data_IF_630317318969
#
_entry.id   IF_630317318969
#
_cell.length_a   1.000
_cell.length_b   1.000
_cell.length_c   1.000
_cell.angle_alpha   90.00
_cell.angle_beta   90.00
_cell.angle_gamma   90.00
#
_symmetry.space_group_name_H-M   'P 1'
#
loop_
_entity.id
_entity.type
_entity.pdbx_description
1 polymer ?
#
# COMPACT_ATOMS: atom_id res chain seq x y z
N UNK A 1 39.06 23.92 -57.92
CA UNK A 1 37.73 23.99 -58.14
C UNK A 1 36.80 22.55 -58.17
N UNK A 2 35.90 22.40 -57.36
CA UNK A 2 34.95 21.00 -56.97
C UNK A 2 35.02 20.11 -57.62
N UNK A 3 34.55 18.84 -56.95
CA UNK A 3 34.33 17.39 -57.57
C UNK A 3 35.56 16.62 -57.07
N UNK A 4 34.78 15.36 -56.57
CA UNK A 4 33.57 14.87 -56.04
C UNK A 4 33.78 13.69 -55.14
N UNK A 5 32.74 13.03 -54.88
CA UNK A 5 32.02 12.26 -53.67
C UNK A 5 32.80 10.58 -53.63
N UNK A 6 32.48 10.16 -52.26
CA UNK A 6 32.31 8.71 -51.60
C UNK A 6 32.68 7.52 -52.65
N UNK A 7 33.58 6.23 -52.31
CA UNK A 7 33.36 4.94 -52.34
C UNK A 7 33.21 4.16 -51.27
N UNK A 8 32.73 3.51 -50.48
CA UNK A 8 33.41 2.68 -49.47
C UNK A 8 33.19 1.18 -50.32
N UNK A 9 33.52 0.18 -49.51
CA UNK A 9 33.49 -1.42 -49.65
C UNK A 9 33.97 -2.13 -51.21
N UNK A 10 34.65 -3.12 -50.97
CA UNK A 10 34.58 -4.51 -50.36
C UNK A 10 35.67 -5.06 -50.50
N UNK A 11 36.12 -6.15 -49.55
CA UNK A 11 35.84 -7.56 -49.41
C UNK A 11 36.63 -8.28 -48.30
N UNK A 12 35.79 -9.41 -48.02
CA UNK A 12 35.92 -10.26 -47.17
C UNK A 12 36.98 -11.41 -47.23
N UNK A 13 37.45 -11.92 -46.17
CA UNK A 13 37.07 -13.51 -46.00
C UNK A 13 38.00 -13.93 -44.34
N UNK A 14 36.72 -14.08 -42.86
CA UNK A 14 37.73 -15.49 -42.42
C UNK A 14 38.47 -15.79 -41.58
N UNK A 15 38.61 -15.47 -39.81
CA UNK A 15 39.29 -16.30 -39.16
C UNK A 15 38.59 -15.91 -38.09
N UNK A 16 37.98 -16.41 -36.84
CA UNK A 16 37.39 -17.35 -36.27
C UNK A 16 38.36 -18.24 -35.07
N UNK A 17 38.13 -17.47 -33.80
CA UNK A 17 37.67 -17.47 -32.74
C UNK A 17 37.04 -17.36 -31.40
N UNK A 18 36.38 -18.49 -31.28
CA UNK A 18 35.48 -18.90 -29.85
C UNK A 18 36.35 -17.98 -28.60
N UNK A 19 35.76 -17.01 -28.08
CA UNK A 19 36.27 -16.75 -26.72
C UNK A 19 35.32 -17.54 -25.57
N UNK A 20 35.61 -18.25 -25.11
CA UNK A 20 35.00 -18.92 -23.87
C UNK A 20 35.02 -18.47 -23.04
N UNK A 21 34.12 -18.10 -22.19
CA UNK A 21 33.67 -17.30 -20.99
C UNK A 21 34.45 -18.01 -20.05
N UNK A 22 35.72 -18.54 -19.37
CA UNK A 22 35.97 -19.31 -18.09
C UNK A 22 35.36 -18.49 -16.82
N UNK A 23 34.42 -19.17 -16.52
CA UNK A 23 34.05 -18.80 -14.68
C UNK A 23 34.80 -19.45 -13.72
N UNK A 24 36.07 -18.58 -13.73
CA UNK A 24 36.89 -18.79 -12.35
C UNK A 24 35.72 -18.47 -10.71
N UNK A 25 35.82 -19.94 -10.40
CA UNK A 25 35.30 -19.08 -8.97
C UNK A 25 36.65 -18.94 -8.00
N UNK A 26 36.97 -17.85 -7.45
CA UNK A 26 37.95 -17.79 -6.80
C UNK A 26 37.26 -17.91 -5.41
N UNK A 27 37.75 -19.11 -5.13
CA UNK A 27 37.58 -19.44 -3.15
C UNK A 27 38.76 -18.57 -2.64
N UNK A 28 38.07 -16.67 -1.99
CA UNK A 28 38.77 -15.98 -0.83
C UNK A 28 38.58 -16.88 -0.04
N UNK A 29 39.87 -17.61 0.65
CA UNK A 29 40.09 -18.33 1.53
C UNK A 29 41.75 -16.91 2.32
N UNK A 30 40.81 -16.63 4.22
CA UNK A 30 41.51 -15.75 4.87
C UNK A 30 43.03 -16.50 4.93
N UNK A 31 43.84 -15.44 4.51
CA UNK A 31 45.26 -16.11 4.67
C UNK A 31 45.97 -15.65 6.15
N UNK A 32 45.78 -14.87 6.80
CA UNK A 32 46.00 -14.29 7.84
C UNK A 32 45.46 -14.02 9.11
N UNK A 33 45.45 -14.42 10.73
CA UNK A 33 44.75 -15.00 11.39
C UNK A 33 44.13 -13.45 12.12
N UNK A 34 44.73 -12.22 11.60
CA UNK A 34 44.18 -10.75 11.68
C UNK A 34 42.66 -10.64 11.18
N UNK A 35 43.16 -11.47 9.83
CA UNK A 35 41.77 -11.35 8.65
C UNK A 35 40.36 -11.88 9.55
N UNK A 36 40.40 -12.78 10.45
CA UNK A 36 39.68 -13.56 11.02
C UNK A 36 39.22 -12.75 12.39
N UNK A 37 40.09 -12.45 12.92
CA UNK A 37 39.73 -11.04 14.10
C UNK A 37 38.72 -10.23 13.55
N UNK A 38 38.84 -9.46 12.18
CA UNK A 38 38.39 -8.20 11.90
C UNK A 38 36.79 -8.79 10.99
N UNK A 39 36.79 -10.03 10.36
CA UNK A 39 35.72 -10.27 9.76
C UNK A 39 34.19 -10.83 10.68
N UNK A 40 35.32 -11.48 11.27
CA UNK A 40 33.81 -11.89 12.48
C UNK A 40 32.64 -10.97 13.22
N UNK A 41 33.83 -9.56 14.23
CA UNK A 41 32.90 -8.93 14.83
C UNK A 41 31.98 -7.86 13.57
N UNK A 42 33.12 -7.73 12.33
CA UNK A 42 32.21 -6.72 11.18
C UNK A 42 31.00 -7.35 10.89
N UNK A 43 31.36 -8.74 10.45
CA UNK A 43 29.92 -9.55 9.99
C UNK A 43 28.91 -9.88 11.00
N UNK A 44 29.20 -9.89 12.80
CA UNK A 44 28.41 -9.75 13.54
C UNK A 44 27.45 -8.37 13.86
N UNK A 45 28.24 -7.27 13.92
CA UNK A 45 28.17 -6.05 13.66
C UNK A 45 27.00 -5.53 12.54
N UNK A 46 27.16 -6.00 11.18
CA UNK A 46 26.41 -5.88 9.82
C UNK A 46 24.91 -6.97 10.02
N UNK A 47 25.16 -8.15 10.85
CA UNK A 47 23.95 -8.86 11.30
C UNK A 47 23.59 -8.26 12.01
N UNK A 48 23.61 -7.64 13.22
CA UNK A 48 22.95 -6.79 14.59
C UNK A 48 22.35 -5.51 13.41
N UNK A 49 22.82 -5.20 13.13
CA UNK A 49 22.34 -4.06 12.67
C UNK A 49 21.45 -4.20 11.78
N UNK A 50 21.52 -4.76 10.73
CA UNK A 50 20.22 -5.47 9.53
C UNK A 50 19.13 -6.25 10.60
N UNK A 51 18.80 -6.31 11.62
CA UNK A 51 18.04 -7.07 12.48
C UNK A 51 17.01 -6.35 11.97
N UNK A 52 16.32 -4.71 12.07
CA UNK A 52 15.68 -3.96 11.92
C UNK A 52 14.99 -4.50 10.62
N UNK A 53 15.66 -4.59 9.69
CA UNK A 53 15.69 -5.23 8.41
C UNK A 53 14.85 -6.38 8.42
N UNK A 54 15.50 -7.57 8.60
CA UNK A 54 14.80 -8.68 8.53
C UNK A 54 13.82 -8.87 9.49
N UNK A 55 13.18 -7.77 10.32
CA UNK A 55 12.13 -7.89 11.47
C UNK A 55 10.92 -7.38 9.87
N UNK A 56 11.39 -6.08 9.50
CA UNK A 56 10.24 -5.50 8.30
C UNK A 56 10.39 -6.35 7.59
N UNK A 57 10.97 -6.98 6.71
CA UNK A 57 10.72 -7.85 5.77
C UNK A 57 10.07 -9.26 6.54
N UNK A 58 10.04 -9.79 7.38
CA UNK A 58 9.21 -10.78 7.98
C UNK A 58 7.90 -10.70 7.91
N UNK A 59 7.73 -9.64 8.76
CA UNK A 59 6.27 -8.48 9.02
C UNK A 59 5.45 -8.32 7.59
N UNK A 60 6.43 -7.51 6.50
CA UNK A 60 5.67 -7.87 4.98
C UNK A 60 5.42 -8.62 4.52
N UNK A 61 6.36 -9.67 4.84
CA UNK A 61 6.05 -10.83 4.11
C UNK A 61 4.63 -11.83 4.97
N UNK A 62 4.73 -11.77 5.66
CA UNK A 62 3.73 -12.46 7.06
C UNK A 62 1.73 -11.87 6.65
N UNK A 63 2.47 -10.07 6.11
CA UNK A 63 1.58 -8.97 5.98
C UNK A 63 0.95 -8.66 4.86
N UNK A 64 1.82 -8.98 3.78
CA UNK A 64 1.73 -8.90 2.59
C UNK A 64 1.60 -7.07 2.75
N UNK A 65 2.33 -6.35 2.78
CA UNK A 65 2.61 -5.00 2.94
C UNK A 65 4.10 -4.41 2.71
N UNK A 66 4.20 -3.45 1.26
CA UNK A 66 5.90 -3.37 0.97
C UNK A 66 6.92 -2.75 2.24
N UNK A 67 8.10 -3.29 2.02
CA UNK A 67 8.68 -2.63 3.26
C UNK A 67 8.59 -1.24 3.54
N UNK A 68 8.74 -0.91 4.67
CA UNK A 68 9.03 0.29 5.11
C UNK A 68 7.78 0.94 5.36
N UNK A 69 6.52 0.87 5.36
CA UNK A 69 5.50 0.83 5.73
C UNK A 69 4.57 0.11 6.91
N UNK A 70 5.34 -0.40 8.02
CA UNK A 70 5.20 -1.50 9.13
C UNK A 70 4.36 -0.43 10.45
N UNK A 71 5.02 1.36 10.12
CA UNK A 71 4.15 1.93 11.24
C UNK A 71 2.98 2.04 10.55
N UNK A 72 3.13 2.57 9.59
CA UNK A 72 1.51 3.13 8.86
C UNK A 72 0.73 2.64 9.05
N UNK A 73 0.70 0.93 8.79
CA UNK A 73 -0.14 -0.58 9.10
C UNK A 73 -0.37 -0.27 10.16
N UNK A 74 0.55 -0.37 11.44
CA UNK A 74 0.38 -0.35 12.23
C UNK A 74 -0.77 0.65 12.99
N UNK A 75 -0.89 1.80 12.89
CA UNK A 75 -1.90 2.99 12.74
C UNK A 75 -3.28 2.53 11.83
N UNK A 76 -3.13 2.04 11.02
CA UNK A 76 -3.85 2.03 10.25
C UNK A 76 -5.07 0.31 10.70
N UNK A 77 -4.41 -0.78 12.14
CA UNK A 77 -4.73 -1.87 12.59
C UNK A 77 -5.47 -1.32 13.38
N UNK A 78 -4.79 -0.10 14.35
CA UNK A 78 -4.83 0.90 15.59
C UNK A 78 -6.27 1.39 15.08
N UNK A 79 -6.79 1.98 14.34
CA UNK A 79 -7.80 3.16 13.69
C UNK A 79 -8.95 1.70 13.56
N UNK A 80 -8.75 0.89 12.92
CA UNK A 80 -9.78 -0.44 12.59
C UNK A 80 -10.19 -0.81 14.19
N UNK A 81 -9.12 -1.39 14.96
CA UNK A 81 -9.47 -1.53 16.17
C UNK A 81 -9.86 -0.71 17.48
N UNK A 82 -9.84 0.29 17.24
CA UNK A 82 -10.35 1.88 18.02
C UNK A 82 -12.03 1.66 17.47
N UNK A 83 -12.07 1.98 16.29
CA UNK A 83 -13.45 2.55 15.54
C UNK A 83 -14.49 0.94 15.26
N UNK A 84 -13.99 -0.07 15.42
CA UNK A 84 -14.26 -1.45 15.36
C UNK A 84 -16.21 -1.13 14.98
N UNK A 85 -16.91 -0.71 16.27
CA UNK A 85 -18.31 -0.75 16.25
C UNK A 85 -18.53 0.80 15.07
N UNK A 86 -18.15 1.84 14.93
CA UNK A 86 -18.37 2.87 14.00
C UNK A 86 -18.44 2.40 12.61
N UNK A 87 -17.43 1.76 12.20
CA UNK A 87 -17.24 0.98 11.10
C UNK A 87 -18.06 -0.06 10.03
N UNK A 88 -19.04 0.01 11.16
CA UNK A 88 -20.42 -0.99 10.88
C UNK A 88 -21.35 -0.01 10.17
N UNK A 89 -21.38 1.36 10.01
CA UNK A 89 -22.09 2.52 9.50
C UNK A 89 -22.44 2.42 8.54
N UNK A 90 -23.25 2.77 7.86
CA UNK A 90 -23.59 3.47 6.21
C UNK A 90 -22.46 4.03 5.83
N UNK A 91 -22.27 3.71 4.38
CA UNK A 91 -21.24 4.93 3.95
C UNK A 91 -22.12 5.91 2.87
N UNK A 92 -21.44 7.34 3.39
CA UNK A 92 -22.00 8.46 2.27
C UNK A 92 -21.08 8.15 0.99
N UNK A 93 -21.77 7.83 0.26
CA UNK A 93 -21.35 7.33 -1.07
C UNK A 93 -21.26 8.72 -2.19
N UNK A 94 -20.20 9.06 -2.86
CA UNK A 94 -20.07 9.82 -4.27
C UNK A 94 -19.37 9.15 -5.27
N UNK A 95 -20.04 9.21 -6.66
CA UNK A 95 -19.44 8.46 -7.71
C UNK A 95 -18.96 9.68 -8.39
N UNK A 96 -17.60 9.83 -9.17
CA UNK A 96 -17.38 10.90 -10.31
C UNK A 96 -17.15 10.05 -11.53
N UNK A 97 -16.75 11.16 -12.58
CA UNK A 97 -17.03 11.10 -13.81
C UNK A 97 -16.07 9.65 -14.55
N UNK A 98 -15.55 9.87 -13.79
CA UNK A 98 -14.50 8.45 -14.17
C UNK A 98 -14.75 6.64 -13.32
N UNK A 99 -15.98 7.10 -12.79
CA UNK A 99 -16.78 6.43 -12.52
C UNK A 99 -16.45 5.78 -11.07
N UNK A 100 -15.40 6.24 -10.04
CA UNK A 100 -14.72 5.97 -9.24
C UNK A 100 -15.71 6.36 -8.09
N UNK A 101 -16.01 5.71 -6.97
CA UNK A 101 -16.81 5.45 -5.91
C UNK A 101 -16.24 5.81 -5.05
N UNK A 102 -16.31 6.57 -3.86
CA UNK A 102 -15.89 7.14 -3.04
C UNK A 102 -16.55 7.47 -1.61
N UNK A 103 -16.54 6.19 -0.62
CA UNK A 103 -17.62 6.54 0.62
C UNK A 103 -16.95 6.77 1.93
N UNK A 104 -17.57 7.37 2.39
CA UNK A 104 -17.61 7.64 3.99
C UNK A 104 -18.21 7.88 5.41
N UNK A 105 -17.27 7.08 5.95
CA UNK A 105 -18.22 6.98 7.31
C UNK A 105 -17.00 7.88 8.42
N UNK A 106 -18.06 8.75 9.11
CA UNK A 106 -17.39 9.73 10.23
C UNK A 106 -17.91 9.01 11.71
N UNK A 107 -16.55 8.75 12.08
CA UNK A 107 -16.90 8.54 13.52
C UNK A 107 -17.10 9.26 14.39
N UNK A 108 -17.47 9.35 15.97
CA UNK A 108 -17.81 10.59 16.90
C UNK A 108 -16.30 10.84 17.36
N UNK A 109 -15.37 9.97 17.33
CA UNK A 109 -14.13 10.38 17.86
C UNK A 109 -13.07 11.61 16.27
N UNK A 110 -14.08 11.68 15.34
CA UNK A 110 -13.26 12.35 14.34
C UNK A 110 -12.87 12.05 13.37
N UNK A 111 -12.48 10.71 13.52
CA UNK A 111 -11.35 9.65 12.54
C UNK A 111 -12.60 8.98 11.40
N UNK A 112 -12.09 8.76 10.20
CA UNK A 112 -13.10 8.71 9.02
C UNK A 112 -11.89 7.69 8.58
N UNK A 113 -13.32 6.84 7.83
CA UNK A 113 -13.11 5.70 7.09
C UNK A 113 -13.53 6.06 5.82
N UNK A 114 -12.80 5.72 4.70
CA UNK A 114 -12.95 5.92 3.38
C UNK A 114 -13.16 4.58 2.78
N UNK A 115 -13.84 4.37 1.84
CA UNK A 115 -13.82 3.09 1.05
C UNK A 115 -13.84 3.66 -0.50
N UNK A 116 -12.97 3.49 -1.02
CA UNK A 116 -12.61 3.60 -2.85
C UNK A 116 -12.86 2.38 -3.75
N UNK A 117 -13.39 2.69 -4.73
CA UNK A 117 -14.17 1.72 -5.43
C UNK A 117 -13.76 2.44 -6.92
N UNK A 118 -12.64 1.84 -7.09
CA UNK A 118 -11.84 1.99 -8.96
C UNK A 118 -12.73 0.87 -9.44
N UNK A 119 -13.16 1.73 -11.28
CA UNK A 119 -14.21 0.65 -11.89
C UNK A 119 -13.26 -0.57 -12.72
N UNK A 120 -13.58 -2.27 -11.97
CA UNK A 120 -13.04 -3.06 -12.66
C UNK A 120 -12.05 -3.31 -11.58
N UNK A 121 -11.70 -2.84 -10.22
CA UNK A 121 -11.23 -3.14 -9.16
C UNK A 121 -12.02 -3.25 -7.44
N UNK A 122 -11.53 -4.33 -6.78
CA UNK A 122 -11.69 -4.60 -5.71
C UNK A 122 -11.74 -3.03 -4.78
N UNK A 123 -12.73 -2.80 -4.04
CA UNK A 123 -12.74 -1.64 -2.94
C UNK A 123 -11.40 -1.78 -2.01
N UNK A 124 -11.42 -0.66 -1.55
CA UNK A 124 -10.36 -0.79 -0.48
C UNK A 124 -10.60 0.25 0.22
N UNK A 125 -10.37 0.03 1.58
CA UNK A 125 -10.25 0.98 2.92
C UNK A 125 -9.50 1.40 3.09
N UNK A 126 -9.67 2.64 3.50
CA UNK A 126 -8.42 3.68 4.27
C UNK A 126 -9.04 4.23 5.39
N UNK A 127 -7.97 4.59 6.82
CA UNK A 127 -8.51 5.23 7.80
C UNK A 127 -7.92 6.70 8.09
N UNK A 128 -8.25 7.46 8.21
CA UNK A 128 -8.06 8.72 8.20
C UNK A 128 -8.25 9.36 9.81
N UNK A 129 -7.15 9.05 10.61
CA UNK A 129 -7.58 9.29 12.08
C UNK A 129 -6.94 10.75 12.71
N UNK A 130 -8.03 11.37 13.13
CA UNK A 130 -7.81 12.75 13.31
C UNK A 130 -6.56 13.13 14.12
N UNK A 131 -6.15 12.56 14.80
CA UNK A 131 -4.39 12.49 15.20
C UNK A 131 -3.24 12.81 14.50
N UNK A 132 -3.48 12.36 13.45
CA UNK A 132 -2.65 12.33 12.09
C UNK A 132 -2.67 13.48 11.78
N UNK A 133 -3.84 14.18 11.66
CA UNK A 133 -4.03 15.44 10.68
C UNK A 133 -3.48 16.64 11.92
N UNK A 134 -3.71 16.74 13.25
CA UNK A 134 -3.90 17.90 14.82
C UNK A 134 -2.33 17.69 15.02
N UNK A 135 -1.60 16.80 15.08
CA UNK A 135 -0.68 16.24 15.93
C UNK A 135 0.69 17.46 15.06
N UNK A 136 1.51 18.05 16.15
CA UNK A 136 2.67 19.23 15.99
C UNK A 136 3.80 18.06 14.42
N UNK A 137 3.35 16.91 14.08
CA UNK A 137 4.27 16.25 13.03
C UNK A 137 3.60 17.30 11.78
N UNK A 138 2.33 17.98 11.53
CA UNK A 138 2.47 18.95 10.58
C UNK A 138 2.93 20.38 10.90
N UNK A 139 3.42 20.35 11.81
CA UNK A 139 4.53 21.77 12.34
C UNK A 139 5.21 21.37 12.25
N UNK A 140 6.08 20.44 12.01
CA UNK A 140 7.82 20.26 11.40
C UNK A 140 7.36 20.43 10.00
N UNK A 141 6.74 20.09 9.15
CA UNK A 141 6.57 19.82 7.79
C UNK A 141 6.11 21.30 7.24
N UNK A 142 5.41 22.46 8.22
CA UNK A 142 5.27 23.47 7.79
C UNK A 142 6.56 24.18 7.59
N UNK A 143 7.35 24.05 8.37
CA UNK A 143 8.99 24.13 8.08
C UNK A 143 9.64 24.42 6.23
N UNK A 144 9.53 23.20 5.71
CA UNK A 144 9.42 23.12 4.15
C UNK A 144 8.79 22.58 3.32
N UNK A 145 7.59 22.90 3.54
CA UNK A 145 6.11 22.98 2.35
C UNK A 145 5.93 24.26 2.34
N UNK A 146 6.67 24.84 1.17
CA UNK A 146 6.23 26.43 0.25
C UNK A 146 4.41 25.98 1.15
N UNK A 147 3.77 27.21 1.09
CA UNK A 147 2.50 27.47 1.76
C UNK A 147 1.65 27.02 0.28
N UNK A 148 0.86 25.51 0.48
CA UNK A 148 -0.16 25.50 -0.63
C UNK A 148 -1.14 26.15 -0.47
N UNK A 149 -1.46 27.22 -1.44
CA UNK A 149 -2.67 27.96 -1.43
C UNK A 149 -3.50 27.02 -2.14
N UNK A 150 -4.68 26.67 -0.60
CA UNK A 150 -6.16 26.25 -1.14
C UNK A 150 -6.68 27.41 -2.07
N UNK A 151 -6.72 27.16 -3.27
CA UNK A 151 -7.48 28.13 -3.93
C UNK A 151 -8.46 27.84 -3.37
N UNK A 152 -9.25 28.84 -2.71
CA UNK A 152 -10.85 29.40 -2.71
C UNK A 152 -11.91 28.81 -3.80
N UNK A 153 -11.93 27.42 -3.89
CA UNK A 153 -12.99 27.51 -5.00
C UNK A 153 -14.44 28.10 -4.66
N UNK A 154 -14.30 29.47 -5.42
CA UNK A 154 -15.26 30.27 -5.29
C UNK A 154 -16.60 29.25 -5.40
N UNK A 155 -17.62 29.63 -4.53
CA UNK A 155 -18.45 28.71 -4.17
C UNK A 155 -19.94 28.65 -5.21
N UNK A 156 -19.23 28.00 -6.63
CA UNK A 156 -20.84 27.74 -7.43
C UNK A 156 -21.19 26.72 -6.95
N UNK A 157 -22.31 26.94 -5.66
CA UNK A 157 -23.41 26.24 -5.63
C UNK A 157 -24.12 24.87 -6.24
N UNK A 158 -23.62 23.83 -6.57
CA UNK A 158 -23.73 23.27 -6.87
C UNK A 158 -23.32 21.71 -5.62
N UNK A 159 -24.55 21.65 -4.72
CA UNK A 159 -24.00 20.59 -3.45
C UNK A 159 -23.59 19.29 -4.48
N UNK A 160 -22.81 18.90 -3.69
CA UNK A 160 -21.95 17.69 -4.72
C UNK A 160 -23.22 16.30 -4.50
N UNK A 161 -23.83 16.19 -5.31
CA UNK A 161 -25.04 15.43 -5.08
C UNK A 161 -24.47 13.72 -4.80
N UNK A 162 -24.80 13.34 -3.64
CA UNK A 162 -24.86 12.33 -2.95
C UNK A 162 -25.46 11.02 -3.42
N UNK A 163 -24.96 10.10 -4.65
CA UNK A 163 -25.72 9.35 -5.52
C UNK A 163 -25.30 7.86 -4.92
N UNK A 164 -26.64 7.38 -3.90
CA UNK A 164 -26.15 6.31 -2.62
C UNK A 164 -26.13 5.27 -3.86
N UNK A 165 -25.41 4.30 -4.07
CA UNK A 165 -25.03 2.55 -4.47
C UNK A 165 -24.61 2.33 -2.51
N UNK A 166 -25.74 2.57 -1.96
CA UNK A 166 -25.64 2.04 0.05
C UNK A 166 -25.35 0.51 0.05
N UNK A 167 -24.54 0.46 0.30
CA UNK A 167 -24.04 -0.91 1.04
C UNK A 167 -23.94 -0.91 2.91
N UNK A 168 -24.74 -1.54 3.29
CA UNK A 168 -25.20 -1.81 4.62
C UNK A 168 -24.07 -3.19 5.60
N UNK A 169 -23.49 -2.64 6.28
CA UNK A 169 -22.78 -3.73 7.17
C UNK A 169 -23.84 -4.63 8.00
N UNK A 170 -24.34 -5.53 7.67
CA UNK A 170 -25.33 -6.28 8.16
C UNK A 170 -24.44 -6.56 9.65
N UNK A 171 -23.18 -7.21 9.71
CA UNK A 171 -22.44 -7.92 10.50
C UNK A 171 -20.97 -7.47 10.43
N UNK A 172 -19.80 -7.71 11.45
CA UNK A 172 -18.33 -7.28 11.47
C UNK A 172 -18.02 -8.25 12.42
N UNK A 173 -17.07 -9.27 12.38
CA UNK A 173 -16.16 -9.38 13.48
C UNK A 173 -14.80 -9.64 13.11
N UNK A 174 -13.72 -10.41 14.02
CA UNK A 174 -12.60 -10.25 13.78
C UNK A 174 -12.39 -11.87 13.87
N UNK A 175 -11.63 -12.30 12.61
CA UNK A 175 -11.47 -13.37 12.39
C UNK A 175 -9.91 -13.98 13.30
N UNK A 176 -9.10 -13.05 13.34
CA UNK A 176 -7.80 -12.77 14.05
C UNK A 176 -7.20 -11.25 14.10
N UNK A 177 -6.06 -10.82 14.98
CA UNK A 177 -5.79 -9.68 15.12
C UNK A 177 -5.88 -8.82 14.11
N UNK A 178 -5.44 -9.00 12.85
CA UNK A 178 -5.68 -8.00 11.56
C UNK A 178 -6.44 -8.66 10.49
N UNK A 179 -7.18 -9.51 10.56
CA UNK A 179 -8.36 -9.79 9.56
C UNK A 179 -9.95 -9.90 10.24
N UNK A 180 -10.86 -8.88 9.24
CA UNK A 180 -11.88 -8.56 10.18
C UNK A 180 -12.80 -8.78 8.83
N UNK A 181 -13.48 -9.93 9.15
CA UNK A 181 -14.59 -10.38 8.47
C UNK A 181 -15.78 -9.48 8.85
N UNK A 182 -16.72 -8.72 7.61
CA UNK A 182 -17.51 -8.23 7.19
C UNK A 182 -18.47 -9.05 6.51
N UNK A 183 -20.26 -8.48 6.97
CA UNK A 183 -21.02 -9.04 6.30
C UNK A 183 -21.56 -7.42 5.36
N UNK A 184 -21.55 -8.00 4.00
CA UNK A 184 -22.41 -6.65 3.48
C UNK A 184 -23.59 -6.48 3.16
N UNK A 185 -24.60 -6.24 2.74
CA UNK A 185 -26.06 -6.33 1.89
C UNK A 185 -25.41 -4.70 0.93
N UNK A 186 -25.47 -4.76 -0.13
CA UNK A 186 -25.80 -3.83 -1.72
C UNK A 186 -26.93 -4.14 -2.13
N UNK A 187 -27.71 -2.85 -2.01
CA UNK A 187 -28.78 -3.01 -2.69
C UNK A 187 -29.01 -3.54 -4.25
N UNK A 188 -29.99 -4.29 -3.93
CA UNK A 188 -29.89 -5.17 -5.32
C UNK A 188 -29.21 -6.21 -6.60
N UNK A 189 -27.93 -6.51 -4.93
CA UNK A 189 -27.19 -8.04 -5.62
C UNK A 189 -26.52 -8.81 -4.36
N UNK A 190 -27.46 -8.30 -3.45
CA UNK A 190 -27.43 -9.21 -2.72
C UNK A 190 -26.42 -9.30 -1.28
N UNK A 191 -26.21 -10.36 -0.74
CA UNK A 191 -25.55 -10.13 0.61
C UNK A 191 -23.97 -10.68 0.31
N UNK A 192 -22.75 -10.15 1.03
CA UNK A 192 -21.59 -10.85 0.44
C UNK A 192 -20.57 -11.18 2.00
N UNK A 193 -19.65 -11.91 2.37
CA UNK A 193 -18.90 -11.73 3.24
C UNK A 193 -17.33 -11.25 2.94
N UNK A 194 -17.16 -10.08 3.62
CA UNK A 194 -15.70 -10.12 3.11
C UNK A 194 -14.48 -10.19 3.68
N UNK A 195 -13.75 -10.53 3.71
CA UNK A 195 -12.46 -10.65 4.93
C UNK A 195 -11.40 -9.23 4.30
N UNK A 196 -11.12 -8.40 5.04
CA UNK A 196 -10.45 -7.21 5.18
C UNK A 196 -9.08 -7.57 6.16
N UNK A 197 -8.07 -7.08 5.40
CA UNK A 197 -6.47 -6.85 5.85
C UNK A 197 -6.28 -5.63 6.55
N UNK A 198 -6.98 -5.18 7.97
CA UNK A 198 -7.07 -4.54 8.65
C UNK A 198 -5.20 -3.35 8.72
N UNK A 199 -4.17 -3.78 8.04
CA UNK A 199 -2.89 -3.24 7.99
C UNK A 199 -3.18 -3.02 6.86
N UNK A 200 -3.63 -2.88 5.44
CA UNK A 200 -3.98 -2.01 4.33
C UNK A 200 -5.03 -1.61 3.74
N UNK A 201 -6.56 -2.24 4.32
CA UNK A 201 -7.74 -2.03 4.12
C UNK A 201 -8.22 -2.69 2.99
N UNK A 202 -7.18 -3.72 2.09
CA UNK A 202 -7.51 -4.27 1.35
C UNK A 202 -8.96 -5.07 1.65
N UNK A 203 -9.28 -5.78 0.39
CA UNK A 203 -9.96 -7.17 0.80
C UNK A 203 -9.49 -8.27 0.20
N UNK A 204 -9.02 -8.75 0.81
CA UNK A 204 -8.59 -10.06 0.56
C UNK A 204 -9.34 -11.61 -0.44
N UNK A 205 -10.54 -11.23 0.41
CA UNK A 205 -11.59 -12.53 -0.02
C UNK A 205 -13.11 -12.13 -0.01
N UNK A 206 -14.12 -12.12 -0.90
CA UNK A 206 -15.22 -11.96 -1.01
C UNK A 206 -16.01 -13.36 -1.84
N UNK A 207 -17.19 -13.49 -1.07
CA UNK A 207 -17.63 -14.47 -1.20
C UNK A 207 -19.19 -14.05 -0.93
N UNK A 208 -20.16 -14.15 -1.85
CA UNK A 208 -21.78 -14.75 -1.59
C UNK A 208 -22.26 -15.19 -0.43
N UNK A 209 -22.91 -14.76 0.27
CA UNK A 209 -23.15 -14.98 1.74
C UNK A 209 -25.19 -14.79 1.95
N UNK A 210 -25.48 -15.21 2.78
CA UNK A 210 -26.97 -14.89 2.81
C UNK A 210 -27.20 -13.74 3.80
N UNK A 211 -28.07 -12.99 3.55
CA UNK A 211 -28.33 -11.77 4.40
C UNK A 211 -29.24 -12.08 6.09
N UNK A 212 -28.01 -12.35 6.68
CA UNK A 212 -28.22 -12.43 7.64
C UNK A 212 -27.52 -11.30 8.58
N UNK A 213 -27.90 -10.97 9.65
CA UNK A 213 -27.08 -9.90 10.93
C UNK A 213 -26.04 -10.60 11.78
N UNK A 214 -25.98 -11.86 11.83
CA UNK A 214 -25.12 -12.91 12.32
C UNK A 214 -24.02 -13.15 11.53
N UNK A 215 -22.47 -12.92 11.91
CA UNK A 215 -21.47 -13.66 11.59
C UNK A 215 -20.43 -13.84 13.08
#
# INVERSE_FOLDING_TARGET
MIMDQNALTKDSATTGWNKKSDHSQHHYQPSTWWQWLLVYPTVIIAVIGAIPTFVELYKAWDRNIPFGMSRMASEENKLWKKNFECSKGEFLSVKNELNIEVGTIICRSGDVLLRIQTPGQTSIYRWVGLESLTSEKMAVANFFISSAHAARADADLNPILLAQANSTVLCQRWVNSWKLLRRISIQGQGCFDEIVNTYNGRIEQRNSATCNQKC
#
